data_IF_558627910108
#
_entry.id   IF_558627910108
#
_cell.length_a   1.000
_cell.length_b   1.000
_cell.length_c   1.000
_cell.angle_alpha   90.00
_cell.angle_beta   90.00
_cell.angle_gamma   90.00
#
_symmetry.space_group_name_H-M   'P 1'
#
loop_
_entity.id
_entity.type
_entity.pdbx_description
1 polymer ?
#
# COMPACT_ATOMS: atom_id res chain seq x y z
N UNK A 1 -17.70 29.85 20.55
CA UNK A 1 -17.85 28.58 20.21
C UNK A 1 -17.67 27.87 21.42
N UNK A 2 -19.11 27.02 21.89
CA UNK A 2 -18.91 25.98 23.35
C UNK A 2 -17.98 24.65 22.46
N UNK A 3 -18.16 23.98 23.87
CA UNK A 3 -17.14 22.89 23.66
C UNK A 3 -17.68 21.43 22.74
N UNK A 4 -18.98 21.68 22.78
CA UNK A 4 -19.90 20.87 21.74
C UNK A 4 -19.69 20.78 20.32
N UNK A 5 -19.12 22.53 19.99
CA UNK A 5 -19.09 22.90 18.48
C UNK A 5 -17.49 22.91 18.39
N UNK A 6 -16.85 22.75 19.36
CA UNK A 6 -15.41 22.20 19.06
C UNK A 6 -15.12 20.86 19.04
N UNK A 7 -16.15 20.05 19.49
CA UNK A 7 -16.21 18.70 19.50
C UNK A 7 -16.96 18.09 18.00
N UNK A 8 -17.48 18.73 17.64
CA UNK A 8 -18.21 18.14 16.25
C UNK A 8 -17.56 18.68 15.32
N UNK A 9 -16.59 19.69 15.12
CA UNK A 9 -15.57 20.35 14.13
C UNK A 9 -14.00 19.19 14.61
N UNK A 10 -14.50 18.34 14.89
CA UNK A 10 -12.99 17.59 14.73
C UNK A 10 -12.95 16.58 13.77
N UNK A 11 -12.35 16.83 12.87
CA UNK A 11 -11.95 15.72 11.95
C UNK A 11 -11.84 14.62 12.30
N UNK A 12 -12.23 13.76 11.31
CA UNK A 12 -12.20 12.17 11.88
C UNK A 12 -11.30 11.63 10.95
N UNK A 13 -10.23 11.22 11.42
CA UNK A 13 -9.24 10.44 10.26
C UNK A 13 -9.81 9.18 10.17
N UNK A 14 -10.65 8.80 8.85
CA UNK A 14 -10.78 7.83 8.57
C UNK A 14 -9.78 6.96 7.64
N UNK A 15 -8.73 5.93 8.38
CA UNK A 15 -7.77 5.06 7.64
C UNK A 15 -8.54 4.27 7.17
N UNK A 16 -8.44 3.92 5.88
CA UNK A 16 -8.77 2.97 5.28
C UNK A 16 -7.65 1.49 5.42
N UNK A 17 -7.73 0.70 5.95
CA UNK A 17 -7.19 -0.67 5.87
C UNK A 17 -7.57 -1.09 4.99
N UNK A 18 -6.62 -2.21 3.99
CA UNK A 18 -6.61 -3.15 2.73
C UNK A 18 -5.60 -3.93 3.02
N UNK A 19 -5.90 -5.54 2.71
CA UNK A 19 -5.56 -6.55 2.80
C UNK A 19 -4.16 -6.13 1.35
N UNK A 20 -2.67 -6.74 2.03
CA UNK A 20 -1.67 -7.26 1.40
C UNK A 20 -1.92 -8.54 0.83
N UNK A 21 -1.77 -8.77 -0.53
CA UNK A 21 -1.78 -9.92 -1.48
C UNK A 21 -0.39 -10.99 -1.05
N UNK A 22 0.25 -10.25 -0.46
CA UNK A 22 1.75 -10.53 -0.68
C UNK A 22 2.54 -11.19 0.87
N UNK A 23 1.58 -10.75 2.05
CA UNK A 23 1.73 -11.13 3.65
C UNK A 23 0.57 -11.71 4.15
N UNK A 24 -0.39 -11.54 3.39
CA UNK A 24 -2.04 -11.52 4.00
C UNK A 24 -2.38 -10.48 5.07
N UNK A 25 -1.49 -9.49 5.44
CA UNK A 25 -1.96 -8.65 6.22
C UNK A 25 -2.82 -7.61 6.17
N UNK A 26 -3.85 -7.06 7.28
CA UNK A 26 -4.37 -5.80 6.57
C UNK A 26 -3.10 -4.76 7.14
N UNK A 27 -3.03 -3.74 6.22
CA UNK A 27 -2.14 -2.76 5.74
C UNK A 27 -2.96 -1.71 5.57
N UNK A 28 -2.54 0.30 6.14
CA UNK A 28 -2.73 1.31 5.89
C UNK A 28 -1.80 1.59 4.27
N UNK A 29 -1.93 1.94 3.67
CA UNK A 29 -1.15 2.52 2.31
C UNK A 29 -0.89 1.13 1.66
N UNK A 30 -1.54 0.09 1.33
CA UNK A 30 -1.22 -0.49 0.02
C UNK A 30 -1.12 0.18 -1.34
N UNK A 31 -0.49 -0.25 -2.35
CA UNK A 31 -0.07 -0.23 -3.24
C UNK A 31 -0.48 -0.85 -4.58
N UNK A 32 -0.92 -0.46 -5.75
CA UNK A 32 -1.01 -1.85 -6.58
C UNK A 32 -0.32 -1.67 -7.24
N UNK A 33 0.69 -2.61 -7.55
CA UNK A 33 2.05 -3.53 -8.63
C UNK A 33 1.13 -4.03 -9.49
N UNK A 34 1.78 -3.68 -11.09
CA UNK A 34 0.94 -3.78 -11.91
C UNK A 34 2.33 -4.69 -12.98
N UNK A 35 2.49 -6.01 -12.90
CA UNK A 35 3.62 -6.78 -13.62
C UNK A 35 3.28 -6.96 -15.09
N UNK A 36 3.77 -6.35 -15.86
CA UNK A 36 3.73 -6.39 -17.44
C UNK A 36 3.83 -7.68 -17.99
N UNK A 37 4.76 -8.60 -17.08
CA UNK A 37 4.16 -9.94 -17.93
C UNK A 37 4.89 -10.82 -16.55
N UNK A 38 4.24 -11.48 -16.32
CA UNK A 38 2.50 -12.42 -16.72
C UNK A 38 2.06 -10.86 -16.27
N UNK A 39 0.86 -10.37 -16.90
CA UNK A 39 0.07 -9.15 -16.88
C UNK A 39 -0.74 -9.51 -15.17
N UNK A 40 0.16 -9.50 -13.97
CA UNK A 40 -0.81 -9.92 -12.73
C UNK A 40 -0.72 -8.37 -12.36
N UNK A 41 -1.66 -8.05 -11.75
CA UNK A 41 -2.11 -6.73 -10.84
C UNK A 41 -2.00 -7.88 -9.00
N UNK A 42 -1.22 -7.34 -8.51
CA UNK A 42 -0.98 -7.64 -6.46
C UNK A 42 -1.09 -5.82 -6.08
N UNK A 43 -2.14 -6.42 -5.24
CA UNK A 43 -2.25 -5.07 -3.71
C UNK A 43 -0.82 -5.60 -2.43
N UNK A 44 0.15 -4.90 -2.29
CA UNK A 44 1.31 -4.73 -1.88
C UNK A 44 1.35 -4.19 -0.80
N UNK A 45 1.65 -4.11 0.33
CA UNK A 45 2.18 -3.39 1.54
C UNK A 45 3.09 -2.77 0.76
N UNK A 46 3.61 -1.09 1.81
CA UNK A 46 5.20 -0.80 0.98
C UNK A 46 6.60 -1.69 1.22
N UNK A 47 6.78 -2.41 1.95
CA UNK A 47 7.52 -3.19 2.43
C UNK A 47 7.45 -4.42 1.24
N UNK A 48 6.68 -5.28 1.10
CA UNK A 48 6.24 -6.31 0.38
C UNK A 48 6.42 -5.34 -1.38
N UNK A 49 6.23 -4.43 -1.43
CA UNK A 49 6.58 -3.98 -2.58
C UNK A 49 8.11 -3.14 -3.20
N UNK A 50 8.48 -2.93 -2.09
CA UNK A 50 10.19 -2.10 -1.74
C UNK A 50 10.77 -4.27 -2.26
N UNK A 51 11.04 -4.78 -1.30
CA UNK A 51 11.51 -5.95 -1.51
C UNK A 51 11.54 -6.60 -2.73
N UNK A 52 10.48 -6.56 -3.55
CA UNK A 52 10.50 -7.28 -5.11
C UNK A 52 10.79 -6.55 -6.23
N UNK A 53 10.86 -5.06 -5.65
CA UNK A 53 11.55 -3.61 -6.60
C UNK A 53 13.05 -4.35 -6.47
N UNK A 54 13.52 -4.59 -5.27
CA UNK A 54 14.97 -4.94 -5.53
C UNK A 54 15.65 -6.40 -6.00
N UNK A 55 14.30 -7.23 -5.83
CA UNK A 55 14.42 -8.65 -6.86
C UNK A 55 14.86 -8.20 -8.30
N UNK A 56 13.87 -7.26 -8.97
CA UNK A 56 14.27 -7.12 -9.98
C UNK A 56 15.18 -6.03 -10.79
N UNK A 57 16.01 -5.73 -9.51
CA UNK A 57 17.21 -4.62 -9.58
C UNK A 57 18.36 -5.71 -10.12
N UNK A 58 18.37 -6.93 -9.80
CA UNK A 58 19.26 -7.97 -9.65
C UNK A 58 19.10 -8.99 -11.15
N UNK A 59 17.71 -8.32 -12.23
CA UNK A 59 18.07 -8.62 -13.08
C UNK A 59 18.38 -7.55 -13.73
N UNK A 60 19.93 -6.86 -13.56
CA UNK A 60 20.50 -6.22 -14.53
C UNK A 60 20.64 -7.55 -16.15
N UNK A 61 19.37 -6.87 -17.36
CA UNK A 61 19.24 -7.38 -18.36
C UNK A 61 21.17 -7.91 -18.64
N UNK A 62 21.10 -9.02 -19.23
CA UNK A 62 22.33 -9.60 -19.17
C UNK A 62 22.29 -9.27 -21.37
N UNK A 63 22.95 -7.36 -21.61
CA UNK A 63 23.48 -7.67 -23.18
C UNK A 63 25.10 -7.73 -23.29
#
# INVERSE_FOLDING_TARGET
MSALEKWHKRSLQVRVLDRCDECGELKEDVQKRVSLWPNITAVCCAMCFTEKTTECKGFAVCE
#
